data_IF_986370981297
#
_entry.id   IF_986370981297
#
_cell.length_a   1.000
_cell.length_b   1.000
_cell.length_c   1.000
_cell.angle_alpha   90.00
_cell.angle_beta   90.00
_cell.angle_gamma   90.00
#
_symmetry.space_group_name_H-M   'P 1'
#
loop_
_entity.id
_entity.type
_entity.pdbx_description
1 polymer ?
#
# COMPACT_ATOMS: atom_id res chain seq x y z
N UNK A 1 57.47 -54.75 -2.50
CA UNK A 1 56.65 -53.26 -2.83
C UNK A 1 55.25 -53.89 -2.75
N UNK A 2 54.24 -53.94 -1.73
CA UNK A 2 53.99 -52.39 -1.12
C UNK A 2 53.45 -51.68 -2.24
N UNK A 3 52.40 -50.82 -2.18
CA UNK A 3 50.97 -50.58 -1.22
C UNK A 3 49.49 -50.92 -1.69
N UNK A 4 49.20 -51.05 -0.45
CA UNK A 4 47.58 -50.93 0.08
C UNK A 4 47.36 -49.67 -0.07
N UNK A 5 46.16 -49.25 -1.14
CA UNK A 5 45.62 -47.74 -0.98
C UNK A 5 43.90 -48.55 -1.09
N UNK A 6 43.22 -48.33 0.24
CA UNK A 6 41.91 -48.36 0.76
C UNK A 6 41.99 -46.72 0.51
N UNK A 7 40.58 -46.70 -0.30
CA UNK A 7 40.03 -45.02 -0.30
C UNK A 7 38.59 -45.18 -0.06
N UNK A 8 37.81 -44.95 1.04
CA UNK A 8 36.45 -44.47 1.40
C UNK A 8 36.02 -44.15 0.19
N UNK A 9 35.04 -44.49 -0.14
CA UNK A 9 33.56 -43.85 -0.68
C UNK A 9 33.22 -43.30 0.39
N UNK A 10 33.39 -41.58 0.69
CA UNK A 10 32.55 -40.83 1.53
C UNK A 10 31.63 -40.68 0.82
N UNK A 11 30.09 -41.13 1.09
CA UNK A 11 29.19 -40.78 0.63
C UNK A 11 28.82 -39.51 1.47
N UNK A 12 28.94 -38.39 1.09
CA UNK A 12 28.19 -36.84 1.59
C UNK A 12 26.94 -37.33 1.14
N UNK A 13 26.30 -37.72 2.60
CA UNK A 13 24.80 -37.19 2.76
C UNK A 13 24.98 -36.32 3.14
N UNK A 14 24.30 -35.22 1.99
CA UNK A 14 24.12 -34.24 1.89
C UNK A 14 23.06 -34.43 3.40
N UNK A 15 23.34 -33.69 4.50
CA UNK A 15 22.22 -33.32 5.45
C UNK A 15 21.43 -32.20 5.05
N UNK A 16 20.68 -31.68 5.07
CA UNK A 16 19.63 -30.81 4.86
C UNK A 16 20.49 -30.39 6.22
N UNK A 17 20.82 -28.92 5.69
CA UNK A 17 21.18 -27.90 6.39
C UNK A 17 19.67 -27.61 7.00
N UNK A 18 19.37 -28.07 8.20
CA UNK A 18 18.21 -27.42 9.23
C UNK A 18 18.82 -26.32 9.40
N UNK A 19 18.60 -25.67 8.04
CA UNK A 19 18.38 -23.90 8.77
C UNK A 19 17.60 -24.00 10.12
N UNK A 20 17.74 -24.28 11.61
CA UNK A 20 17.19 -23.64 12.60
C UNK A 20 18.04 -22.63 12.92
N UNK A 21 17.58 -21.27 11.96
CA UNK A 21 17.51 -20.27 12.64
C UNK A 21 16.92 -20.47 14.12
N UNK A 22 17.72 -20.29 14.96
CA UNK A 22 17.30 -20.13 16.30
C UNK A 22 16.59 -19.05 16.23
N UNK A 23 15.56 -19.04 16.46
CA UNK A 23 14.19 -18.47 16.44
C UNK A 23 14.71 -17.53 17.18
N UNK A 24 14.89 -15.99 16.97
CA UNK A 24 15.19 -15.04 18.08
C UNK A 24 14.34 -15.08 19.35
N UNK A 25 15.11 -14.53 20.23
CA UNK A 25 14.22 -15.02 21.83
C UNK A 25 12.99 -13.91 22.02
N UNK A 26 12.92 -12.92 20.72
CA UNK A 26 12.10 -11.62 20.93
C UNK A 26 11.60 -11.91 20.03
N UNK A 27 11.26 -12.63 19.03
CA UNK A 27 10.31 -13.08 17.94
C UNK A 27 9.27 -13.43 18.86
N UNK A 28 8.09 -12.50 19.18
CA UNK A 28 6.78 -13.40 19.91
C UNK A 28 5.93 -13.90 18.66
N UNK A 29 6.61 -14.26 17.68
CA UNK A 29 5.45 -14.49 16.12
C UNK A 29 4.08 -13.84 15.98
N UNK A 30 3.46 -14.53 15.12
CA UNK A 30 2.20 -13.93 14.89
C UNK A 30 1.27 -14.11 15.73
N UNK A 31 0.43 -13.01 15.76
CA UNK A 31 -0.65 -13.04 16.83
C UNK A 31 -1.86 -13.27 16.08
N UNK A 32 -1.95 -14.93 15.63
CA UNK A 32 -2.93 -15.94 14.81
C UNK A 32 -3.18 -16.49 15.77
N UNK A 33 -4.55 -16.60 15.73
CA UNK A 33 -5.92 -17.21 16.18
C UNK A 33 -6.05 -18.35 15.00
N UNK A 34 -6.18 -19.68 15.61
CA UNK A 34 -6.56 -20.57 14.40
C UNK A 34 -8.21 -21.09 15.04
N UNK A 35 -8.69 -20.81 13.41
CA UNK A 35 -10.03 -21.69 13.43
C UNK A 35 -10.40 -22.83 13.59
N UNK A 36 -9.72 -23.51 12.88
CA UNK A 36 -9.61 -25.20 12.82
C UNK A 36 -8.37 -25.76 13.12
N UNK A 37 -8.19 -27.24 13.32
CA UNK A 37 -7.00 -27.88 13.58
C UNK A 37 -6.21 -27.95 12.64
N UNK A 38 -6.72 -27.91 11.23
CA UNK A 38 -5.50 -27.97 10.19
C UNK A 38 -4.53 -26.33 9.61
N UNK A 39 -5.59 -25.39 10.42
CA UNK A 39 -4.70 -23.94 10.68
C UNK A 39 -5.06 -23.11 9.17
N UNK A 40 -5.83 -23.70 8.56
CA UNK A 40 -5.87 -23.15 7.46
C UNK A 40 -7.22 -21.90 7.41
N UNK A 41 -7.60 -22.15 8.06
CA UNK A 41 -8.62 -20.86 8.69
C UNK A 41 -8.29 -20.64 9.63
N UNK A 42 -8.47 -19.21 9.64
CA UNK A 42 -7.32 -18.07 10.92
C UNK A 42 -7.65 -17.28 11.30
N UNK A 43 -7.63 -16.22 11.85
CA UNK A 43 -7.79 -14.44 11.88
C UNK A 43 -6.10 -14.47 12.77
N UNK A 44 -5.68 -13.32 12.25
CA UNK A 44 -4.28 -12.26 12.22
C UNK A 44 -4.21 -11.14 12.91
N UNK A 45 -4.27 -10.65 14.23
CA UNK A 45 -4.16 -9.04 14.66
C UNK A 45 -2.70 -8.83 14.30
N UNK A 46 -2.61 -7.31 13.71
CA UNK A 46 -1.26 -6.63 13.39
C UNK A 46 -1.77 -5.34 14.56
N UNK A 47 -0.75 -4.81 14.71
CA UNK A 47 -0.85 -3.44 15.79
C UNK A 47 0.45 -2.96 14.71
N UNK A 48 0.15 -1.64 14.37
CA UNK A 48 1.76 -0.76 13.95
C UNK A 48 1.41 0.45 14.50
N UNK A 49 2.72 1.32 14.91
CA UNK A 49 2.88 2.78 15.51
C UNK A 49 3.74 2.87 15.03
N UNK A 50 3.76 4.30 14.53
CA UNK A 50 4.91 5.44 13.88
C UNK A 50 4.41 6.53 14.80
N UNK A 51 5.56 7.05 15.26
CA UNK A 51 5.62 8.40 16.27
C UNK A 51 6.87 8.77 15.58
N UNK A 52 6.52 10.35 15.95
CA UNK A 52 7.45 11.09 14.62
C UNK A 52 8.10 11.90 15.93
N UNK A 53 9.24 12.18 16.15
CA UNK A 53 9.72 13.38 17.00
C UNK A 53 10.62 14.23 15.67
N UNK A 54 10.40 15.60 15.54
CA UNK A 54 10.64 15.88 14.72
C UNK A 54 11.21 17.54 15.00
N UNK A 55 12.89 17.73 14.44
CA UNK A 55 13.36 19.13 15.04
C UNK A 55 13.50 19.96 13.32
N UNK A 56 12.29 20.65 12.63
CA UNK A 56 12.70 21.33 11.51
C UNK A 56 12.74 23.02 11.79
N UNK A 57 13.80 22.96 10.71
CA UNK A 57 14.26 24.50 10.22
C UNK A 57 13.24 25.02 9.65
N UNK A 58 12.30 26.20 9.85
CA UNK A 58 11.45 26.14 9.09
C UNK A 58 11.72 26.91 7.25
N UNK A 59 11.16 27.20 6.87
CA UNK A 59 11.18 28.22 5.66
C UNK A 59 10.46 29.48 6.10
N UNK A 60 11.08 30.36 5.90
CA UNK A 60 10.89 32.11 6.04
C UNK A 60 8.91 31.80 5.81
N UNK A 61 8.52 32.52 6.90
CA UNK A 61 7.22 33.23 6.64
C UNK A 61 6.64 32.16 7.64
N UNK A 62 6.92 30.69 8.02
CA UNK A 62 6.43 30.00 8.76
C UNK A 62 5.86 30.51 10.45
N UNK A 63 4.58 30.37 10.22
CA UNK A 63 4.13 30.58 11.55
C UNK A 63 2.67 29.43 11.89
N UNK A 64 3.15 28.89 13.16
CA UNK A 64 2.52 28.51 14.07
C UNK A 64 1.68 28.84 14.99
N UNK A 65 -0.04 29.40 14.70
CA UNK A 65 -1.01 29.46 15.34
C UNK A 65 -0.81 31.48 15.28
N UNK A 66 -0.49 31.70 13.98
CA UNK A 66 -0.12 33.06 13.82
C UNK A 66 1.36 33.86 14.14
N UNK A 67 2.38 32.71 15.05
CA UNK A 67 3.35 33.26 15.57
C UNK A 67 4.41 32.71 14.34
N UNK A 68 5.14 34.03 14.30
CA UNK A 68 6.55 33.56 13.04
C UNK A 68 7.30 32.37 13.94
N UNK A 69 8.08 30.97 13.38
CA UNK A 69 8.68 30.21 13.95
C UNK A 69 9.88 29.72 13.08
N UNK A 70 10.89 30.32 13.35
CA UNK A 70 12.48 29.95 12.45
C UNK A 70 12.35 28.23 12.65
N UNK A 71 12.05 27.86 13.57
CA UNK A 71 12.41 26.00 13.99
C UNK A 71 10.95 26.00 14.41
N UNK A 72 10.69 24.48 14.79
CA UNK A 72 9.69 23.99 15.19
C UNK A 72 9.82 22.67 15.32
N UNK A 73 9.47 22.08 16.52
CA UNK A 73 9.87 20.95 17.08
C UNK A 73 8.58 20.27 17.43
N UNK A 74 8.30 18.84 16.74
CA UNK A 74 7.31 18.31 17.26
C UNK A 74 7.15 16.80 17.50
N UNK A 75 5.98 16.09 18.24
CA UNK A 75 5.88 15.19 18.63
C UNK A 75 4.31 14.29 17.95
N UNK A 76 4.59 13.66 17.19
CA UNK A 76 3.17 13.22 16.67
C UNK A 76 2.98 11.82 16.12
N UNK A 77 1.83 11.40 16.43
CA UNK A 77 1.59 9.85 16.12
C UNK A 77 1.49 10.09 14.64
N UNK A 78 2.33 9.84 13.57
CA UNK A 78 2.18 9.49 12.09
C UNK A 78 1.32 8.52 11.26
N UNK A 79 1.15 7.12 12.24
CA UNK A 79 0.12 5.89 11.86
C UNK A 79 0.09 5.43 12.98
N UNK A 80 -0.96 5.27 13.80
CA UNK A 80 -1.47 4.43 14.70
C UNK A 80 -2.67 3.59 14.34
N UNK A 81 -2.10 2.11 14.02
CA UNK A 81 -2.86 1.09 13.35
C UNK A 81 -3.22 -0.22 13.58
N UNK A 82 -4.37 -0.71 13.93
CA UNK A 82 -4.72 -1.70 14.06
C UNK A 82 -5.06 -2.46 12.79
N UNK A 83 -4.71 -3.81 12.49
CA UNK A 83 -5.00 -4.51 11.23
C UNK A 83 -5.34 -5.88 12.05
N UNK A 84 -6.82 -6.54 10.80
CA UNK A 84 -7.43 -7.84 10.92
C UNK A 84 -7.23 -8.21 10.18
N UNK A 85 -6.87 -9.53 9.79
CA UNK A 85 -6.62 -10.65 8.58
C UNK A 85 -7.48 -12.14 9.25
N UNK A 86 -8.34 -12.79 8.32
CA UNK A 86 -9.19 -13.73 8.25
C UNK A 86 -8.99 -14.51 6.50
N UNK A 87 -8.64 -15.57 7.01
CA UNK A 87 -8.94 -16.56 6.28
C UNK A 87 -10.29 -17.55 6.72
N UNK A 88 -11.57 -16.87 6.35
CA UNK A 88 -12.45 -17.56 6.68
C UNK A 88 -13.02 -19.10 6.71
N UNK A 89 -13.05 -19.38 5.15
CA UNK A 89 -12.84 -20.68 4.38
C UNK A 89 -11.99 -20.62 3.44
N UNK A 90 -11.77 -21.68 3.47
CA UNK A 90 -10.27 -21.38 1.28
C UNK A 90 -10.53 -20.69 0.53
N UNK A 91 -11.51 -20.42 0.61
CA UNK A 91 -11.99 -19.48 -0.62
C UNK A 91 -12.72 -17.97 -0.07
N UNK A 92 -12.96 -18.05 0.83
CA UNK A 92 -13.26 -16.48 1.65
C UNK A 92 -12.44 -15.64 2.82
N UNK A 93 -12.27 -14.41 2.56
CA UNK A 93 -11.09 -13.77 3.91
C UNK A 93 -11.92 -12.21 3.80
N UNK A 94 -11.57 -12.11 5.00
CA UNK A 94 -11.97 -10.53 5.51
C UNK A 94 -10.61 -9.88 5.58
N UNK A 95 -10.57 -8.53 5.63
CA UNK A 95 -9.38 -7.82 5.92
C UNK A 95 -10.00 -6.40 6.57
N UNK A 96 -9.28 -6.16 7.84
CA UNK A 96 -9.80 -4.90 8.30
C UNK A 96 -8.72 -3.82 8.83
N UNK A 97 -8.24 -2.23 8.29
CA UNK A 97 -7.29 -2.04 8.93
C UNK A 97 -8.41 -0.61 9.23
N UNK A 98 -7.72 -0.66 10.40
CA UNK A 98 -8.55 1.01 10.97
C UNK A 98 -7.58 1.50 11.88
N UNK A 99 -7.57 3.23 12.57
CA UNK A 99 -7.02 3.65 13.20
C UNK A 99 -7.07 5.23 12.98
N UNK A 100 -6.02 5.75 13.32
CA UNK A 100 -5.70 6.91 13.23
C UNK A 100 -4.34 7.69 12.40
N UNK A 101 -4.32 8.94 11.80
CA UNK A 101 -3.40 9.09 10.69
C UNK A 101 -3.13 10.98 10.72
N UNK A 102 -1.76 11.14 11.18
CA UNK A 102 -1.39 12.29 11.26
C UNK A 102 -2.04 13.11 12.36
N UNK A 103 -1.85 12.91 13.72
CA UNK A 103 -2.35 13.30 14.67
C UNK A 103 -0.40 14.18 15.54
N UNK A 104 -1.17 15.36 15.33
CA UNK A 104 0.01 16.11 16.24
C UNK A 104 -0.32 17.30 16.73
N UNK A 105 0.46 18.36 17.68
CA UNK A 105 -0.44 19.20 18.60
C UNK A 105 -1.09 20.33 17.56
N UNK A 106 -1.07 20.44 16.52
CA UNK A 106 -2.27 21.35 15.91
C UNK A 106 -3.13 20.81 14.47
N UNK A 107 -1.96 19.37 13.85
CA UNK A 107 -3.21 18.68 12.94
C UNK A 107 -3.60 17.68 13.28
N UNK A 108 -4.62 16.74 12.43
CA UNK A 108 -5.04 15.48 12.83
C UNK A 108 -6.84 15.49 13.97
N UNK A 109 -6.90 16.58 14.19
CA UNK A 109 -8.10 16.55 14.98
C UNK A 109 -8.99 17.22 14.95
N UNK A 110 -9.95 17.87 15.43
CA UNK A 110 -11.14 19.22 15.21
C UNK A 110 -10.52 20.95 14.90
N UNK A 111 -11.06 21.99 15.00
CA UNK A 111 -10.58 22.88 14.63
C UNK A 111 -10.73 23.54 15.88
N UNK A 112 -10.05 24.84 16.38
CA UNK A 112 -9.88 25.96 17.10
C UNK A 112 -9.73 25.63 18.17
N UNK A 113 -10.06 26.04 19.80
CA UNK A 113 -9.31 25.54 20.83
C UNK A 113 -10.47 24.90 21.76
N UNK A 114 -10.22 24.14 22.90
CA UNK A 114 -11.08 23.47 23.32
C UNK A 114 -11.32 21.86 23.81
N UNK A 115 -12.06 20.81 23.85
CA UNK A 115 -12.34 19.89 23.96
C UNK A 115 -11.94 18.95 22.85
N UNK A 116 -12.01 19.66 21.69
CA UNK A 116 -12.20 18.79 20.18
C UNK A 116 -11.38 20.08 19.20
N UNK A 117 -10.30 21.05 19.78
CA UNK A 117 -9.27 21.80 19.18
C UNK A 117 -8.54 21.04 18.60
N UNK A 118 -7.85 21.93 17.98
CA UNK A 118 -6.63 21.59 17.29
C UNK A 118 -5.86 20.53 17.53
N UNK A 119 -5.47 19.59 16.68
CA UNK A 119 -4.30 18.21 16.94
C UNK A 119 -5.08 17.64 18.28
N UNK A 120 -6.58 17.79 18.67
CA UNK A 120 -7.15 17.17 19.62
C UNK A 120 -8.03 15.27 19.11
N UNK A 121 -8.17 14.52 19.81
CA UNK A 121 -9.05 13.50 19.08
C UNK A 121 -8.97 13.09 17.79
N UNK A 122 -8.11 12.90 17.40
CA UNK A 122 -7.75 12.37 15.93
C UNK A 122 -8.77 11.39 15.50
N UNK A 123 -9.83 11.27 14.65
CA UNK A 123 -10.29 10.61 14.08
C UNK A 123 -10.22 9.38 13.79
N UNK A 124 -10.79 8.06 14.56
CA UNK A 124 -10.26 6.87 14.18
C UNK A 124 -11.53 6.51 13.11
N UNK A 125 -10.83 6.16 12.03
CA UNK A 125 -12.06 5.40 10.71
C UNK A 125 -10.93 4.04 10.15
N UNK A 126 -11.72 3.24 9.73
CA UNK A 126 -11.17 2.59 9.05
C UNK A 126 -10.18 2.94 7.16
N UNK A 127 -9.16 2.00 7.80
CA UNK A 127 -8.56 2.44 5.98
C UNK A 127 -9.05 1.55 5.21
N UNK A 128 -9.12 0.23 5.60
CA UNK A 128 -9.82 -0.93 4.78
C UNK A 128 -10.62 -1.69 5.14
N UNK A 129 -11.65 -2.03 4.31
CA UNK A 129 -13.27 -3.16 5.08
C UNK A 129 -13.43 -3.42 3.89
N UNK A 130 -12.67 -4.90 3.49
CA UNK A 130 -13.38 -5.46 2.32
C UNK A 130 -13.23 -7.02 3.05
N UNK A 131 -14.26 -7.73 1.82
CA UNK A 131 -14.07 -8.79 1.57
C UNK A 131 -13.57 -9.61 0.20
N UNK A 132 -12.95 -10.74 0.59
CA UNK A 132 -13.00 -11.44 -0.76
C UNK A 132 -13.32 -12.75 -1.16
N UNK A 133 -13.45 -13.42 -2.24
CA UNK A 133 -13.80 -14.59 -2.67
C UNK A 133 -12.46 -14.99 -3.91
N UNK A 134 -12.01 -16.14 -3.02
CA UNK A 134 -10.64 -16.72 -4.05
C UNK A 134 -11.34 -17.82 -5.41
N UNK A 135 -11.44 -17.00 -6.81
CA UNK A 135 -12.25 -18.11 -7.66
C UNK A 135 -10.92 -18.73 -7.75
N UNK A 136 -9.78 -18.85 -7.86
CA UNK A 136 -8.90 -19.41 -7.85
C UNK A 136 -7.81 -18.78 -7.24
N UNK A 137 -7.72 -19.76 -5.94
CA UNK A 137 -6.70 -19.89 -4.81
C UNK A 137 -5.73 -19.67 -4.95
N UNK A 138 -4.48 -19.24 -4.12
CA UNK A 138 -2.99 -19.10 -4.52
C UNK A 138 -2.35 -20.75 -4.41
N UNK A 139 -2.78 -21.26 -3.33
CA UNK A 139 -2.66 -22.70 -3.09
C UNK A 139 -3.95 -23.64 -3.61
N UNK A 140 -3.78 -24.40 -4.06
CA UNK A 140 -4.87 -25.93 -4.40
C UNK A 140 -5.02 -26.07 -2.82
N UNK A 141 -6.71 -26.34 -2.62
CA UNK A 141 -7.12 -26.70 -1.60
C UNK A 141 -6.91 -28.26 -0.94
N UNK A 142 -7.06 -29.01 -2.47
CA UNK A 142 -7.24 -30.32 -2.09
C UNK A 142 -5.31 -31.30 -2.20
N UNK A 143 -4.33 -30.19 -2.65
CA UNK A 143 -3.11 -30.65 -2.63
C UNK A 143 -1.96 -30.19 -2.09
N UNK A 144 -2.85 -28.61 -1.56
CA UNK A 144 -1.79 -27.79 -0.55
C UNK A 144 -1.07 -27.01 -1.42
N UNK A 145 -0.20 -27.66 -2.84
CA UNK A 145 0.72 -26.78 -3.55
C UNK A 145 -0.05 -25.58 -4.43
N UNK A 146 1.02 -24.44 -4.44
CA UNK A 146 0.83 -23.60 -5.32
C UNK A 146 0.36 -23.68 -6.45
N UNK A 147 -1.05 -23.01 -6.79
CA UNK A 147 -0.90 -22.97 -8.48
C UNK A 147 -0.53 -22.03 -8.95
N UNK A 148 -0.08 -22.27 -10.68
CA UNK A 148 0.36 -21.64 -11.17
C UNK A 148 -0.57 -20.22 -11.58
N UNK A 149 -1.64 -19.89 -11.59
CA UNK A 149 -2.53 -18.58 -11.70
C UNK A 149 -3.42 -18.58 -10.16
N UNK A 150 -3.27 -17.29 -9.72
CA UNK A 150 -4.59 -17.36 -8.55
C UNK A 150 -5.27 -15.75 -9.26
N UNK A 151 -6.39 -16.03 -8.80
CA UNK A 151 -7.64 -15.37 -9.17
C UNK A 151 -8.80 -14.75 -7.89
N UNK A 152 -8.79 -13.33 -7.61
CA UNK A 152 -9.55 -13.14 -6.80
C UNK A 152 -10.25 -12.06 -6.86
N UNK A 153 -11.46 -12.27 -6.36
CA UNK A 153 -12.52 -11.11 -6.73
C UNK A 153 -13.25 -10.34 -4.99
N UNK A 154 -12.83 -9.49 -4.80
CA UNK A 154 -13.32 -8.45 -3.69
C UNK A 154 -14.21 -7.61 -3.84
N UNK A 155 -14.83 -7.03 -2.40
CA UNK A 155 -15.93 -5.79 -2.43
C UNK A 155 -15.66 -4.97 -0.62
N UNK A 156 -15.74 -3.71 -1.22
CA UNK A 156 -15.35 -3.15 -0.04
C UNK A 156 -14.94 -1.51 -0.05
N UNK A 157 -14.54 -1.11 0.97
CA UNK A 157 -13.51 -0.32 0.51
C UNK A 157 -12.15 -0.53 0.52
N UNK A 158 -11.19 -0.36 -0.10
CA UNK A 158 -9.92 -0.72 -0.37
C UNK A 158 -9.08 0.38 -0.89
N UNK A 159 -7.93 -0.47 -1.48
CA UNK A 159 -6.79 0.03 -1.79
C UNK A 159 -6.13 -0.54 -3.02
N UNK A 160 -7.26 -1.73 -3.19
CA UNK A 160 -6.43 -2.75 -4.56
C UNK A 160 -6.73 -1.43 -5.82
N UNK A 161 -5.94 -0.54 -6.49
CA UNK A 161 -5.59 0.48 -7.19
C UNK A 161 -4.44 0.37 -7.57
N UNK A 162 -5.17 1.24 -9.13
CA UNK A 162 -4.07 1.69 -9.80
C UNK A 162 -2.88 3.12 -9.29
N UNK A 163 -2.22 3.67 -9.68
CA UNK A 163 -1.62 3.70 -10.94
C UNK A 163 -0.10 3.61 -10.85
N UNK A 164 0.78 2.97 -10.14
CA UNK A 164 2.07 2.55 -9.77
C UNK A 164 1.96 1.61 -8.74
N UNK A 165 3.49 1.17 -8.21
CA UNK A 165 3.77 0.35 -7.04
C UNK A 165 3.67 1.35 -5.53
N UNK A 166 3.97 2.68 -6.06
CA UNK A 166 3.54 3.61 -4.63
C UNK A 166 2.58 4.12 -4.14
N UNK A 167 1.56 4.06 -5.22
CA UNK A 167 0.27 4.57 -4.95
C UNK A 167 -0.72 3.23 -3.90
N UNK A 168 0.29 1.68 -4.10
CA UNK A 168 -0.61 0.83 -3.60
C UNK A 168 1.31 0.51 -2.30
N UNK A 169 1.92 1.12 -1.79
CA UNK A 169 2.88 1.34 -0.89
C UNK A 169 2.22 0.87 0.27
N UNK A 170 3.03 0.14 0.86
CA UNK A 170 2.96 -0.35 2.41
C UNK A 170 3.78 0.11 2.83
N UNK A 171 2.39 1.35 4.44
CA UNK A 171 3.24 2.01 5.22
C UNK A 171 4.25 1.47 6.22
N UNK A 172 4.32 0.27 6.66
CA UNK A 172 5.34 -0.60 7.01
C UNK A 172 6.53 -1.53 6.71
N UNK A 173 6.76 -1.27 5.77
CA UNK A 173 7.87 -1.66 4.74
C UNK A 173 8.31 -0.39 3.55
N UNK A 174 8.40 0.77 4.38
CA UNK A 174 9.11 1.65 3.37
C UNK A 174 10.50 1.87 3.64
N UNK A 175 11.50 2.46 2.42
CA UNK A 175 12.84 2.61 2.15
C UNK A 175 12.83 3.91 3.27
N UNK A 176 12.23 5.21 3.16
CA UNK A 176 12.13 6.31 3.26
C UNK A 176 11.40 6.57 4.58
N UNK A 177 11.38 7.87 5.50
CA UNK A 177 10.30 8.01 6.70
C UNK A 177 9.03 8.29 6.29
N UNK A 178 9.35 8.99 5.10
CA UNK A 178 7.45 9.13 4.38
C UNK A 178 7.64 8.64 2.59
N UNK A 179 6.29 8.52 2.32
CA UNK A 179 5.70 8.47 1.05
C UNK A 179 5.44 9.72 0.15
N UNK A 180 5.75 10.18 -0.73
CA UNK A 180 6.23 11.32 -1.49
C UNK A 180 4.05 11.22 -1.80
N UNK A 181 3.55 12.67 -1.69
CA UNK A 181 1.76 12.69 -2.05
C UNK A 181 1.87 12.39 -3.65
N UNK A 182 2.55 12.93 -4.27
CA UNK A 182 2.00 12.81 -5.42
C UNK A 182 2.00 11.49 -6.08
N UNK A 183 2.58 10.31 -5.48
CA UNK A 183 2.20 8.85 -5.80
C UNK A 183 0.59 8.46 -5.75
N UNK A 184 -0.25 9.11 -5.30
CA UNK A 184 -1.88 8.86 -4.56
C UNK A 184 -2.92 10.44 -5.52
N UNK A 185 -3.19 10.03 -6.86
CA UNK A 185 -3.89 10.70 -7.78
C UNK A 185 -5.35 11.77 -7.22
N UNK A 186 -6.17 10.77 -6.08
CA UNK A 186 -7.23 11.58 -5.55
C UNK A 186 -7.47 11.87 -3.66
N UNK A 187 -5.42 11.67 -3.64
CA UNK A 187 -5.64 11.67 -1.94
C UNK A 187 -6.35 12.61 -1.00
N UNK A 188 -7.38 11.94 -0.15
CA UNK A 188 -8.42 12.99 0.60
C UNK A 188 -8.79 13.79 -0.09
N UNK A 189 -9.34 13.87 -1.47
CA UNK A 189 -10.02 14.69 -2.12
C UNK A 189 -11.13 13.78 -2.61
N UNK A 190 -11.28 12.76 -3.47
CA UNK A 190 -11.78 11.78 -4.14
C UNK A 190 -11.84 10.71 -3.55
N UNK A 191 -11.00 10.10 -2.51
CA UNK A 191 -10.64 9.14 -1.80
C UNK A 191 -10.62 9.11 -0.33
N UNK A 192 -10.23 8.02 0.27
CA UNK A 192 -10.01 8.33 1.74
C UNK A 192 -8.46 7.24 2.39
N UNK A 193 -7.96 7.98 1.54
CA UNK A 193 -6.59 7.96 2.74
C UNK A 193 -5.70 6.88 1.16
N UNK A 194 -6.31 7.12 0.19
CA UNK A 194 -6.10 5.94 -1.19
C UNK A 194 -6.90 4.92 -1.51
N UNK A 195 -8.36 5.36 -0.43
CA UNK A 195 -9.42 3.93 -0.83
C UNK A 195 -10.72 4.29 -1.31
N UNK A 196 -11.28 4.06 -1.97
CA UNK A 196 -12.34 4.01 -2.66
C UNK A 196 -13.11 2.89 -2.18
N UNK A 197 -15.00 3.22 -2.19
CA UNK A 197 -16.07 1.72 -2.41
C UNK A 197 -16.33 1.42 -3.41
N UNK A 198 -16.38 -0.22 -3.81
CA UNK A 198 -16.13 -0.73 -5.14
C UNK A 198 -15.66 -1.72 -4.96
N UNK A 199 -15.71 -2.59 -6.46
CA UNK A 199 -15.25 -4.02 -6.45
C UNK A 199 -13.48 -4.16 -7.23
N UNK A 200 -13.04 -5.54 -6.91
CA UNK A 200 -11.91 -5.41 -7.26
C UNK A 200 -11.62 -6.86 -7.38
N UNK A 201 -10.30 -6.86 -8.84
CA UNK A 201 -9.98 -8.19 -8.88
C UNK A 201 -8.61 -8.45 -8.85
N UNK A 202 -7.99 -9.18 -8.70
CA UNK A 202 -6.75 -9.24 -8.71
C UNK A 202 -5.92 -10.60 -8.71
N UNK A 203 -4.77 -10.74 -8.77
CA UNK A 203 -4.02 -12.38 -8.45
C UNK A 203 -2.76 -11.68 -9.68
N UNK A 204 -2.38 -13.30 -9.80
CA UNK A 204 -1.02 -13.55 -10.37
C UNK A 204 -1.33 -14.99 -11.58
N UNK A 205 -0.72 -14.50 -12.60
CA UNK A 205 -1.10 -15.36 -14.12
C UNK A 205 0.99 -15.55 -13.69
N UNK A 206 1.23 -16.76 -13.64
CA UNK A 206 2.47 -17.15 -13.58
C UNK A 206 3.45 -15.99 -13.07
N UNK A 207 4.52 -14.84 -13.79
CA UNK A 207 4.98 -13.91 -13.14
C UNK A 207 4.68 -12.87 -13.54
N UNK A 208 3.44 -12.50 -13.71
CA UNK A 208 2.44 -10.78 -14.23
C UNK A 208 1.58 -11.05 -12.62
N UNK A 209 1.99 -9.86 -11.75
CA UNK A 209 1.01 -9.42 -11.25
C UNK A 209 -0.03 -8.88 -11.69
N UNK A 210 -1.20 -8.67 -11.45
CA UNK A 210 -2.29 -7.89 -11.80
C UNK A 210 -3.51 -7.11 -10.49
N UNK A 211 -4.13 -6.42 -10.65
CA UNK A 211 -5.05 -5.74 -9.93
C UNK A 211 -5.82 -4.72 -10.57
N UNK A 212 -7.07 -4.71 -10.42
CA UNK A 212 -8.24 -3.83 -11.80
C UNK A 212 -9.35 -3.35 -10.42
N UNK A 213 -9.63 -2.68 -10.27
CA UNK A 213 -10.82 -1.77 -9.86
C UNK A 213 -11.94 -1.01 -10.33
N UNK A 214 -13.43 -1.24 -9.78
CA UNK A 214 -14.45 -0.07 -10.74
C UNK A 214 -15.16 0.33 -8.36
N UNK A 215 -14.49 1.86 -9.06
CA UNK A 215 -15.16 2.29 -7.18
C UNK A 215 -16.36 3.70 -7.53
N UNK A 216 -16.91 3.95 -6.54
CA UNK A 216 -17.43 4.76 -6.42
C UNK A 216 -16.82 6.01 -5.75
N UNK A 217 -15.91 7.11 -6.50
CA UNK A 217 -15.29 7.92 -6.09
C UNK A 217 -16.10 8.83 -4.83
N UNK A 218 -15.99 9.15 -3.73
CA UNK A 218 -15.99 10.20 -2.14
C UNK A 218 -16.34 11.64 -3.31
N UNK A 219 -17.74 12.45 -2.84
CA UNK A 219 -18.53 13.54 -4.00
C UNK A 219 -17.64 14.47 -3.48
N UNK A 220 -17.13 15.09 -4.50
CA UNK A 220 -16.50 16.43 -4.36
C UNK A 220 -17.24 17.45 -5.06
N UNK A 221 -17.28 18.81 -4.54
CA UNK A 221 -18.03 19.75 -4.60
C UNK A 221 -17.76 21.30 -5.03
N UNK A 222 -16.32 21.68 -5.26
CA UNK A 222 -15.28 22.73 -5.25
C UNK A 222 -16.06 23.53 -6.23
N UNK A 223 -16.69 24.82 -6.26
CA UNK A 223 -16.88 25.65 -7.48
C UNK A 223 -15.66 26.10 -8.17
N UNK A 224 -15.78 25.77 -9.54
CA UNK A 224 -14.79 26.79 -9.79
C UNK A 224 -14.91 28.08 -10.47
N UNK A 225 -13.95 28.62 -10.29
CA UNK A 225 -13.96 30.50 -10.96
C UNK A 225 -14.28 30.38 -12.47
N UNK A 226 -14.98 31.71 -12.72
CA UNK A 226 -14.67 32.18 -14.14
C UNK A 226 -13.26 32.11 -14.86
N UNK A 227 -12.42 31.55 -15.86
CA UNK A 227 -11.33 31.76 -16.63
C UNK A 227 -10.55 31.26 -15.48
N UNK A 228 -10.87 30.10 -14.52
CA UNK A 228 -9.49 29.64 -13.72
C UNK A 228 -9.87 28.00 -13.89
N UNK A 229 -8.50 27.37 -13.26
CA UNK A 229 -8.70 25.92 -13.63
C UNK A 229 -10.02 25.40 -12.89
N UNK A 230 -9.80 24.33 -13.74
CA UNK A 230 -10.44 22.80 -13.45
C UNK A 230 -10.17 22.51 -12.02
N UNK A 231 -11.28 22.58 -10.97
CA UNK A 231 -11.46 21.99 -9.80
C UNK A 231 -12.11 20.70 -9.56
N UNK A 232 -11.61 19.60 -8.05
CA UNK A 232 -12.27 18.78 -8.05
C UNK A 232 -13.92 18.83 -7.73
N UNK A 233 -14.29 18.59 -8.67
CA UNK A 233 -16.45 18.06 -8.73
C UNK A 233 -16.67 17.31 -9.60
N UNK A 234 -16.91 16.23 -8.63
CA UNK A 234 -17.47 14.82 -9.29
C UNK A 234 -19.09 14.94 -9.61
N UNK A 235 -19.98 15.83 -8.97
CA UNK A 235 -21.04 15.96 -9.62
C UNK A 235 -22.30 14.91 -9.44
N UNK A 236 -22.37 13.89 -9.99
CA UNK A 236 -22.80 12.70 -9.78
C UNK A 236 -22.20 11.62 -9.49
N UNK A 237 -21.09 12.17 -9.09
CA UNK A 237 -20.02 11.28 -8.97
C UNK A 237 -20.05 9.52 -9.71
N UNK A 238 -19.34 9.73 -11.32
CA UNK A 238 -19.42 8.62 -12.07
C UNK A 238 -18.67 7.53 -11.23
N UNK A 239 -18.78 6.23 -11.84
CA UNK A 239 -17.41 5.33 -11.53
C UNK A 239 -16.11 5.96 -11.55
N UNK A 240 -15.40 5.44 -11.27
CA UNK A 240 -13.99 5.49 -11.63
C UNK A 240 -13.24 3.78 -12.00
N UNK A 241 -12.00 3.87 -12.62
CA UNK A 241 -11.80 2.70 -12.85
C UNK A 241 -10.10 2.88 -12.88
N UNK A 242 -9.87 1.95 -12.04
CA UNK A 242 -7.82 2.05 -12.26
C UNK A 242 -7.67 0.81 -12.11
N UNK A 243 -5.94 0.84 -12.25
CA UNK A 243 -5.65 -1.08 -12.53
C UNK A 243 -3.42 -0.60 -12.36
N UNK A 244 -3.08 -1.85 -11.92
CA UNK A 244 -2.03 -1.89 -11.86
C UNK A 244 -1.45 -3.09 -12.51
N UNK A 245 -0.64 -3.06 -13.40
CA UNK A 245 0.18 -4.64 -13.23
C UNK A 245 1.53 -4.41 -13.69
N UNK A 246 2.12 -5.84 -13.01
CA UNK A 246 3.77 -5.53 -12.92
C UNK A 246 4.22 -7.04 -13.36
N UNK A 247 5.36 -7.10 -14.30
CA UNK A 247 6.04 -8.19 -14.75
C UNK A 247 7.14 -8.27 -13.63
N UNK A 248 7.51 -9.76 -13.11
CA UNK A 248 8.24 -10.00 -12.08
C UNK A 248 9.50 -10.86 -12.70
N UNK A 249 10.74 -10.09 -13.18
CA UNK A 249 11.68 -10.68 -13.78
C UNK A 249 12.48 -11.56 -12.92
N UNK A 250 12.49 -11.84 -11.58
CA UNK A 250 13.40 -12.29 -10.73
C UNK A 250 12.76 -13.29 -9.79
N UNK A 251 12.86 -12.63 -8.27
CA UNK A 251 12.02 -13.49 -7.59
C UNK A 251 10.83 -13.14 -7.72
N UNK A 252 9.87 -13.82 -7.55
CA UNK A 252 8.02 -12.89 -7.36
C UNK A 252 8.02 -12.87 -6.08
N UNK A 253 6.90 -11.53 -5.41
CA UNK A 253 7.10 -10.72 -4.57
C UNK A 253 5.22 -11.78 -4.40
N UNK A 254 5.07 -11.97 -3.54
CA UNK A 254 3.56 -12.62 -2.71
C UNK A 254 3.05 -10.96 -2.54
N UNK A 255 1.64 -10.93 -3.03
CA UNK A 255 0.64 -9.75 -2.83
C UNK A 255 -0.07 -10.84 -2.20
N UNK A 256 -0.39 -10.63 -0.58
CA UNK A 256 -1.97 -10.76 0.15
C UNK A 256 -2.62 -10.11 0.25
N UNK A 257 -2.24 -8.72 0.03
CA UNK A 257 -2.75 -7.62 0.48
C UNK A 257 -2.49 -6.41 -0.55
N UNK A 258 -3.19 -5.58 -0.57
CA UNK A 258 -3.11 -4.40 -1.96
C UNK A 258 -1.70 -3.75 -1.87
N UNK A 259 -1.08 -3.89 -0.08
CA UNK A 259 -0.19 -2.99 -0.19
C UNK A 259 1.65 -3.85 -0.62
N UNK A 260 2.29 -2.92 -1.15
CA UNK A 260 3.50 -3.81 -2.29
C UNK A 260 4.17 -2.76 -1.26
N UNK A 261 5.24 -3.83 -1.02
CA UNK A 261 6.77 -3.28 -0.17
C UNK A 261 7.40 -2.59 -0.67
N UNK A 262 7.82 -1.37 0.35
CA UNK A 262 8.88 -0.37 -0.70
C UNK A 262 9.96 -0.50 -0.51
N UNK A 263 10.43 -1.99 0.56
CA UNK A 263 12.16 -2.30 1.17
C UNK A 263 11.79 -3.97 1.72
N UNK A 264 11.84 -4.62 1.11
CA UNK A 264 12.37 -5.87 2.01
C UNK A 264 13.48 -6.49 2.23
N UNK A 265 14.30 -5.48 3.01
CA UNK A 265 15.76 -5.47 3.44
C UNK A 265 16.27 -6.05 2.90
N UNK A 266 16.24 -6.36 1.30
CA UNK A 266 16.92 -6.77 0.08
C UNK A 266 17.08 -8.24 0.51
N UNK A 267 16.07 -9.25 0.55
CA UNK A 267 16.05 -10.59 1.37
C UNK A 267 16.28 -11.31 0.31
N UNK A 268 15.39 -11.04 -1.03
CA UNK A 268 15.67 -11.77 -2.24
C UNK A 268 15.99 -10.83 -3.31
N UNK A 269 16.62 -11.04 -4.91
CA UNK A 269 16.57 -10.52 -5.31
C UNK A 269 15.36 -10.08 -6.52
N UNK A 270 14.82 -9.13 -6.33
CA UNK A 270 13.57 -8.60 -7.20
C UNK A 270 13.69 -7.92 -8.26
N UNK A 271 13.37 -7.92 -9.01
CA UNK A 271 13.25 -6.88 -10.65
C UNK A 271 11.74 -6.78 -11.19
N UNK A 272 11.21 -5.80 -10.91
CA UNK A 272 9.59 -6.14 -11.63
C UNK A 272 9.78 -4.25 -12.41
N UNK A 273 9.02 -4.50 -13.78
CA UNK A 273 8.50 -3.19 -13.96
C UNK A 273 6.98 -3.58 -14.18
N UNK A 274 6.37 -2.03 -13.85
CA UNK A 274 4.73 -2.02 -13.97
C UNK A 274 4.34 -1.20 -14.69
N UNK A 275 2.97 -1.27 -14.96
CA UNK A 275 2.46 -0.31 -15.40
C UNK A 275 0.79 0.13 -14.73
N UNK A 276 0.19 1.05 -15.12
CA UNK A 276 -1.00 1.53 -14.37
C UNK A 276 -2.04 2.71 -14.90
N UNK A 277 -3.47 2.35 -14.23
CA UNK A 277 -4.41 3.95 -14.81
C UNK A 277 -4.96 4.31 -13.47
N UNK A 278 -5.26 4.99 -13.97
CA UNK A 278 -6.66 6.33 -13.14
C UNK A 278 -7.37 6.50 -14.04
N UNK A 279 -8.75 6.04 -14.28
CA UNK A 279 -9.76 7.04 -14.91
C UNK A 279 -11.19 7.43 -13.90
N UNK A 280 -11.83 8.63 -14.21
CA UNK A 280 -13.07 8.59 -14.31
C UNK A 280 -13.85 9.87 -14.98
N UNK A 281 -14.45 9.44 -15.37
CA UNK A 281 -15.80 10.51 -16.24
C UNK A 281 -16.24 11.69 -15.29
N UNK A 282 -16.36 13.00 -15.42
CA UNK A 282 -16.95 14.05 -14.96
C UNK A 282 -16.26 14.48 -13.52
N UNK A 283 -14.91 14.08 -13.42
CA UNK A 283 -13.97 14.24 -12.14
C UNK A 283 -13.86 15.64 -11.97
N UNK A 284 -13.81 16.37 -12.51
CA UNK A 284 -13.54 17.67 -12.26
C UNK A 284 -14.09 18.48 -13.00
N UNK A 285 -14.20 19.93 -12.69
CA UNK A 285 -15.01 20.97 -13.55
C UNK A 285 -14.24 22.40 -13.38
N UNK A 286 -14.38 22.69 -14.53
CA UNK A 286 -14.50 24.22 -14.94
C UNK A 286 -14.75 25.45 -15.31
N UNK A 287 -15.11 26.71 -14.93
CA UNK A 287 -15.83 27.60 -15.42
C UNK A 287 -15.07 28.56 -16.79
N UNK A 288 -15.60 28.09 -18.15
CA UNK A 288 -14.87 29.61 -18.94
C UNK A 288 -15.45 30.50 -19.06
N UNK A 289 -16.82 30.75 -19.13
CA UNK A 289 -17.49 31.62 -18.98
C UNK A 289 -18.61 32.02 -17.86
N UNK A 290 -18.81 33.22 -16.93
CA UNK A 290 -20.04 33.00 -16.03
C UNK A 290 -21.23 32.26 -16.26
N UNK A 291 -21.71 31.99 -15.44
CA UNK A 291 -22.38 30.33 -15.94
C UNK A 291 -22.30 29.36 -16.24
N UNK A 292 -21.62 29.52 -17.31
CA UNK A 292 -21.01 28.29 -18.31
C UNK A 292 -19.81 27.04 -17.41
N UNK A 293 -20.29 25.88 -17.25
CA UNK A 293 -19.64 24.96 -16.59
C UNK A 293 -19.20 23.85 -17.59
N UNK A 294 -17.79 23.55 -17.37
CA UNK A 294 -17.28 22.20 -18.11
C UNK A 294 -17.29 21.22 -17.17
N UNK A 295 -17.37 19.84 -17.56
CA UNK A 295 -17.01 19.01 -16.84
C UNK A 295 -15.45 17.88 -17.86
N UNK A 296 -14.85 17.74 -16.92
CA UNK A 296 -13.95 17.26 -17.85
C UNK A 296 -13.90 15.57 -16.90
N UNK A 297 -13.27 14.89 -17.19
CA UNK A 297 -12.31 13.66 -17.06
C UNK A 297 -11.01 13.55 -16.06
N UNK A 298 -10.99 12.92 -14.90
CA UNK A 298 -9.34 12.53 -14.85
C UNK A 298 -8.64 11.53 -14.94
N UNK A 299 -7.78 11.50 -15.99
CA UNK A 299 -6.75 10.52 -16.11
C UNK A 299 -5.57 10.60 -15.45
N UNK A 300 -5.05 9.52 -15.24
CA UNK A 300 -3.73 9.08 -14.35
C UNK A 300 -3.18 8.14 -15.23
N UNK A 301 -1.83 8.13 -15.82
CA UNK A 301 -1.21 6.85 -16.62
C UNK A 301 0.27 6.61 -14.99
N UNK A 302 0.50 5.60 -14.93
CA UNK A 302 1.63 5.12 -14.69
C UNK A 302 2.48 4.34 -14.92
N UNK A 303 3.83 3.97 -15.33
CA UNK A 303 4.98 3.18 -15.18
C UNK A 303 6.53 2.96 -14.60
N UNK A 304 6.48 2.38 -13.19
CA UNK A 304 7.38 1.93 -13.26
C UNK A 304 8.16 1.13 -13.30
N UNK A 305 9.48 1.33 -11.99
CA UNK A 305 10.57 0.29 -12.37
C UNK A 305 11.02 -0.13 -10.38
N UNK A 306 10.77 -1.38 -10.14
CA UNK A 306 11.48 -1.15 -8.99
C UNK A 306 11.90 -2.57 -8.81
N UNK A 307 13.48 -2.30 -8.44
CA UNK A 307 14.64 -3.40 -7.59
C UNK A 307 15.02 -3.80 -6.21
N UNK A 308 14.84 -4.92 -5.75
CA UNK A 308 15.75 -5.07 -4.82
C UNK A 308 17.12 -5.96 -5.04
N UNK A 309 18.45 -5.90 -4.97
CA UNK A 309 19.52 -6.49 -5.18
C UNK A 309 20.15 -6.46 -3.90
N UNK A 310 20.24 -7.82 -3.37
CA UNK A 310 21.10 -8.54 -2.21
C UNK A 310 22.47 -8.02 -2.22
N UNK A 311 23.32 -7.38 -1.62
CA UNK A 311 24.71 -7.45 -1.80
C UNK A 311 25.50 -7.36 -0.41
N UNK A 312 26.26 -8.17 -0.90
CA UNK A 312 27.79 -8.62 0.06
C UNK A 312 27.34 -9.74 0.80
N UNK A 313 27.65 -9.44 2.41
CA UNK A 313 27.29 -10.67 3.22
C UNK A 313 25.84 -10.96 3.43
N UNK A 314 25.15 -12.02 2.94
CA UNK A 314 23.33 -12.41 3.31
C UNK A 314 23.16 -12.01 4.67
N UNK A 315 24.37 -12.19 5.73
CA UNK A 315 23.91 -12.64 7.25
C UNK A 315 23.66 -10.94 7.79
N UNK A 316 23.83 -9.91 7.25
CA UNK A 316 23.87 -8.83 7.68
C UNK A 316 22.66 -7.93 6.50
N UNK A 317 21.88 -8.34 6.05
CA UNK A 317 20.69 -7.93 5.05
C UNK A 317 21.10 -6.75 4.78
N UNK A 318 22.45 -6.47 3.74
CA UNK A 318 22.93 -5.43 2.89
C UNK A 318 22.23 -5.84 1.40
N UNK A 319 22.11 -4.63 1.48
CA UNK A 319 21.16 -4.34 -0.47
C UNK A 319 20.63 -2.79 -0.86
N UNK A 320 20.65 -2.88 -2.09
CA UNK A 320 20.36 -1.98 -2.87
C UNK A 320 18.94 -1.71 -3.72
N UNK A 321 18.09 -0.79 -3.08
CA UNK A 321 16.94 -0.74 -3.83
C UNK A 321 17.01 0.51 -4.44
N UNK A 322 16.42 0.04 -5.58
CA UNK A 322 16.13 0.98 -7.00
C UNK A 322 14.41 1.53 -7.13
N UNK A 323 14.11 2.43 -6.64
CA UNK A 323 12.28 2.99 -7.65
C UNK A 323 12.71 4.01 -8.40
N UNK A 324 11.89 4.09 -9.49
CA UNK A 324 11.90 4.94 -10.51
C UNK A 324 9.95 4.82 -11.31
N UNK A 325 9.74 5.80 -11.14
CA UNK A 325 8.02 6.05 -11.99
C UNK A 325 7.95 7.42 -12.96
N UNK A 326 7.03 7.40 -13.36
CA UNK A 326 6.36 8.17 -14.56
C UNK A 326 4.98 8.06 -14.47
N UNK A 327 5.12 9.18 -14.06
CA UNK A 327 3.23 9.87 -13.71
C UNK A 327 2.97 10.73 -14.79
N UNK A 328 2.10 10.55 -15.36
CA UNK A 328 1.06 11.51 -16.58
C UNK A 328 -0.59 11.79 -15.67
N UNK A 329 -0.83 13.14 -15.84
CA UNK A 329 -1.47 13.48 -14.73
C UNK A 329 -2.28 14.47 -15.91
N UNK A 330 -3.84 14.27 -16.21
CA UNK A 330 -4.42 15.09 -16.50
C UNK A 330 -5.99 14.99 -15.77
N UNK A 331 -6.01 16.43 -15.25
CA UNK A 331 -7.30 16.63 -14.18
C UNK A 331 -8.08 17.93 -15.22
N UNK A 332 -7.87 17.78 -16.39
CA UNK A 332 -8.64 18.79 -16.94
C UNK A 332 -7.48 20.49 -17.60
N UNK A 333 -8.41 21.39 -17.53
CA UNK A 333 -7.56 22.58 -18.06
C UNK A 333 -6.53 23.04 -16.57
N UNK A 334 -5.56 23.72 -17.14
CA UNK A 334 -5.26 24.72 -15.83
C UNK A 334 -5.85 25.84 -16.18
#
# INVERSE_FOLDING_TARGET
MQYCYSQDTISIKKNPEENSSEKNPLDIGELKIKLNSKGDQWIKFGISSQIWLRSIENNPGTSVNGVPQEQTYDAGIRRMRLTIQSQVTPFYSVFLQMGINNQNFISGGGTGTGNNGAGKKAPFFFHDAYNELAIIPRNNFQTGKPNKNNLYLGAGLHSWNGVSRLTNASTTKMLAGDLPIFNFPSIEIADQFSRQLGVFVHGEFDRLNYRFSVNKPFATNLKPVVGGPAVDNNQSGKLSYSGYAFYQFFNKETTVTSFLSGNNLAAKKVLNIGAGFYTSKDATQSQPSENVFASHPSNTFGADIYSEIPLGNKTKEMGLTFYSVFYNYNYGPN
#
